data_IF_375417216546
#
_entry.id   IF_375417216546
#
_cell.length_a   1.000
_cell.length_b   1.000
_cell.length_c   1.000
_cell.angle_alpha   90.00
_cell.angle_beta   90.00
_cell.angle_gamma   90.00
#
_symmetry.space_group_name_H-M   'P 1'
#
loop_
_entity.id
_entity.type
_entity.pdbx_description
1 polymer ?
#
# COMPACT_ATOMS: atom_id res chain seq x y z
N UNK A 1 -10.05 4.88 -11.85
CA UNK A 1 -9.73 4.27 -10.52
C UNK A 1 -11.25 3.54 -10.45
N UNK A 2 -11.21 2.13 -9.95
CA UNK A 2 -12.18 1.27 -10.21
C UNK A 2 -12.88 1.10 -8.83
N UNK A 3 -13.90 0.84 -8.75
CA UNK A 3 -14.87 0.76 -7.81
C UNK A 3 -15.05 -0.69 -7.62
N UNK A 4 -14.33 -1.65 -6.21
CA UNK A 4 -14.29 -3.01 -6.08
C UNK A 4 -15.67 -3.24 -5.11
N UNK A 5 -16.88 -3.34 -6.33
CA UNK A 5 -17.73 -4.24 -5.93
C UNK A 5 -17.99 -5.25 -5.91
N UNK A 6 -18.14 -6.50 -4.70
CA UNK A 6 -18.52 -7.80 -5.04
C UNK A 6 -19.78 -8.04 -5.47
N UNK A 7 -19.92 -9.19 -7.04
CA UNK A 7 -20.82 -9.81 -7.36
C UNK A 7 -22.12 -10.54 -6.88
N UNK A 8 -22.30 -9.88 -5.61
CA UNK A 8 -23.36 -10.61 -4.92
C UNK A 8 -24.58 -9.77 -5.16
N UNK A 9 -25.80 -9.90 -5.10
CA UNK A 9 -27.36 -9.83 -4.63
C UNK A 9 -27.64 -8.64 -4.24
N UNK A 10 -28.50 -7.00 -4.88
CA UNK A 10 -28.79 -6.38 -4.38
C UNK A 10 -29.05 -6.41 -2.56
N UNK A 11 -28.46 -6.09 -1.97
CA UNK A 11 -28.46 -5.55 -0.52
C UNK A 11 -28.68 -4.61 -0.25
N UNK A 12 -29.58 -4.33 -0.13
CA UNK A 12 -30.29 -2.71 0.03
C UNK A 12 -28.66 -1.97 0.95
N UNK A 13 -27.87 -1.19 0.86
CA UNK A 13 -26.78 -0.01 1.25
C UNK A 13 -27.55 0.50 2.63
N UNK A 14 -27.60 0.03 3.34
CA UNK A 14 -27.87 0.98 5.07
C UNK A 14 -26.05 1.81 4.45
N UNK A 15 -26.79 3.21 4.41
CA UNK A 15 -26.20 4.33 4.21
C UNK A 15 -25.84 4.30 6.18
N UNK A 16 -24.73 3.82 6.34
CA UNK A 16 -24.70 4.49 7.80
C UNK A 16 -24.34 5.29 7.49
N UNK A 17 -24.99 6.38 8.88
CA UNK A 17 -24.49 7.92 9.32
C UNK A 17 -23.02 7.28 9.48
N UNK A 18 -22.10 8.08 9.17
CA UNK A 18 -20.44 8.19 9.17
C UNK A 18 -19.32 6.56 8.35
N UNK A 19 -20.22 6.60 7.46
CA UNK A 19 -19.33 5.84 6.17
C UNK A 19 -18.32 6.26 5.92
N UNK A 20 -17.07 5.78 6.14
CA UNK A 20 -15.73 6.08 5.52
C UNK A 20 -15.65 5.56 4.49
N UNK A 21 -15.09 6.48 3.68
CA UNK A 21 -14.52 5.76 1.87
C UNK A 21 -13.11 5.12 2.40
N UNK A 22 -12.53 3.95 2.28
CA UNK A 22 -11.23 3.77 2.49
C UNK A 22 -10.27 3.61 0.84
N UNK A 23 -9.99 4.57 0.59
CA UNK A 23 -8.61 5.13 -0.68
C UNK A 23 -7.50 3.79 -0.50
N UNK A 24 -7.37 2.72 -1.11
CA UNK A 24 -6.62 1.13 -1.15
C UNK A 24 -5.65 1.76 -2.18
N UNK A 25 -4.24 2.16 -1.71
CA UNK A 25 -3.39 2.72 -2.45
C UNK A 25 -2.26 1.75 -2.25
N UNK A 26 -1.97 1.04 -3.68
CA UNK A 26 -1.18 -0.44 -3.87
C UNK A 26 0.32 0.33 -3.55
N UNK A 27 1.18 -0.99 -3.54
CA UNK A 27 2.70 -0.83 -3.75
C UNK A 27 3.52 -1.03 -5.08
N UNK A 28 4.39 -0.84 -5.29
CA UNK A 28 5.67 -1.03 -6.48
C UNK A 28 5.04 -2.26 -6.73
N UNK A 29 4.98 -2.30 -8.39
CA UNK A 29 4.36 -2.95 -9.23
C UNK A 29 3.34 -4.11 -9.00
N UNK A 30 2.22 -3.53 -8.10
CA UNK A 30 0.94 -4.06 -7.18
C UNK A 30 -0.59 -3.65 -7.73
N UNK A 31 -1.43 -4.49 -8.12
CA UNK A 31 -2.33 -3.56 -8.42
C UNK A 31 -4.05 -3.62 -7.56
N UNK A 32 -5.19 -3.66 -8.01
CA UNK A 32 -6.22 -3.52 -7.23
C UNK A 32 -6.55 -4.93 -6.49
N UNK A 33 -5.67 -6.19 -7.45
CA UNK A 33 -6.37 -7.19 -6.68
C UNK A 33 -5.59 -7.47 -5.66
N UNK A 34 -4.75 -6.98 -5.13
CA UNK A 34 -4.34 -7.09 -3.73
C UNK A 34 -5.17 -6.97 -2.52
N UNK A 35 -6.07 -6.45 -2.99
CA UNK A 35 -7.05 -6.16 -1.90
C UNK A 35 -8.24 -7.28 -1.76
N UNK A 36 -8.11 -8.07 -2.92
CA UNK A 36 -9.46 -9.01 -3.32
C UNK A 36 -9.72 -9.79 -1.86
N UNK A 37 -9.04 -10.19 -1.08
CA UNK A 37 -9.59 -11.25 -0.07
C UNK A 37 -9.92 -10.32 0.98
N UNK A 38 -9.61 -9.70 1.45
CA UNK A 38 -10.10 -8.29 2.15
C UNK A 38 -11.58 -7.62 2.07
N UNK A 39 -11.87 -7.79 0.89
CA UNK A 39 -13.06 -6.75 0.40
C UNK A 39 -14.10 -6.92 1.18
N UNK A 40 -14.30 -8.31 1.61
CA UNK A 40 -15.59 -8.52 2.50
C UNK A 40 -15.58 -8.10 4.04
N UNK A 41 -14.21 -8.03 4.48
CA UNK A 41 -13.83 -7.89 5.55
C UNK A 41 -14.18 -6.22 6.20
N UNK A 42 -13.65 -5.14 5.02
CA UNK A 42 -13.61 -4.03 5.03
C UNK A 42 -14.90 -3.12 4.20
N UNK A 43 -15.56 -4.12 3.66
CA UNK A 43 -16.85 -3.07 2.86
C UNK A 43 -18.03 -2.54 4.19
N UNK A 44 -17.87 -3.00 5.13
CA UNK A 44 -18.87 -2.65 6.59
C UNK A 44 -18.53 -1.28 6.71
N UNK A 45 -17.60 -0.78 6.79
CA UNK A 45 -16.88 0.35 7.01
C UNK A 45 -17.09 1.68 6.27
N UNK A 46 -17.43 1.29 4.75
CA UNK A 46 -17.89 2.16 3.61
C UNK A 46 -17.64 1.27 1.98
N UNK A 47 -17.51 2.65 1.12
CA UNK A 47 -16.89 2.43 -0.07
C UNK A 47 -15.31 2.09 -0.13
N UNK A 48 -15.17 0.80 -0.91
CA UNK A 48 -13.69 0.64 -1.45
C UNK A 48 -13.39 1.31 -2.52
N UNK A 49 -12.40 1.99 -2.46
CA UNK A 49 -12.26 2.70 -3.72
C UNK A 49 -10.22 2.06 -3.85
N UNK A 50 -10.58 1.39 -4.98
CA UNK A 50 -8.74 0.84 -5.19
C UNK A 50 -8.28 1.95 -6.35
N UNK A 51 -7.22 2.65 -6.12
CA UNK A 51 -6.10 3.41 -7.45
C UNK A 51 -5.10 2.77 -7.90
N UNK A 52 -4.35 3.07 -8.64
CA UNK A 52 -3.44 2.91 -9.29
C UNK A 52 -2.15 3.35 -9.39
N UNK A 53 -0.82 3.50 -9.28
CA UNK A 53 0.25 3.75 -9.03
C UNK A 53 1.18 4.00 -10.62
N UNK A 54 0.43 4.03 -11.64
CA UNK A 54 0.71 3.99 -12.95
C UNK A 54 0.79 5.32 -13.73
N UNK A 55 0.54 6.45 -12.57
CA UNK A 55 0.87 8.15 -13.58
C UNK A 55 1.76 8.43 -12.60
N UNK A 56 2.97 9.16 -12.75
CA UNK A 56 3.98 10.31 -12.22
C UNK A 56 5.03 9.33 -11.94
N UNK A 57 6.16 10.18 -11.69
CA UNK A 57 7.75 10.14 -12.15
C UNK A 57 8.19 10.07 -10.40
N UNK A 58 7.43 10.68 -9.85
CA UNK A 58 8.19 10.75 -8.41
C UNK A 58 6.61 10.80 -7.20
N UNK A 59 6.96 10.54 -5.91
CA UNK A 59 6.12 10.41 -4.80
C UNK A 59 4.79 11.47 -5.01
N UNK A 60 5.87 12.76 -5.48
CA UNK A 60 4.61 14.32 -5.29
C UNK A 60 3.45 13.92 -6.32
N UNK A 61 3.86 13.76 -7.54
CA UNK A 61 3.28 13.57 -8.89
C UNK A 61 1.62 11.92 -8.72
N UNK A 62 2.37 11.28 -7.99
CA UNK A 62 1.58 10.36 -7.50
C UNK A 62 0.80 10.61 -6.79
N UNK A 63 1.05 11.56 -5.72
CA UNK A 63 0.19 11.67 -4.75
C UNK A 63 -0.87 12.99 -5.64
N UNK A 64 -0.84 13.48 -6.79
CA UNK A 64 -1.32 14.39 -6.90
C UNK A 64 -1.95 13.68 -8.27
N UNK A 65 -1.90 12.92 -8.33
CA UNK A 65 -2.66 11.92 -9.98
C UNK A 65 -3.82 11.58 -9.06
N UNK A 66 -3.39 10.62 -7.60
CA UNK A 66 -4.47 9.60 -7.12
C UNK A 66 -5.31 10.55 -6.50
N UNK A 67 -5.11 12.23 -5.74
CA UNK A 67 -5.64 12.83 -5.53
C UNK A 67 -6.85 13.63 -6.53
N UNK A 68 -6.84 13.55 -7.35
CA UNK A 68 -7.47 14.06 -8.46
C UNK A 68 -8.78 13.19 -9.04
N UNK A 69 -8.85 11.87 -8.75
CA UNK A 69 -9.78 10.79 -8.88
C UNK A 69 -10.11 10.19 -7.48
N UNK A 70 -10.01 11.02 -6.85
CA UNK A 70 -10.00 9.94 -5.18
C UNK A 70 -11.22 10.81 -4.65
N UNK A 71 -11.83 10.55 -3.94
CA UNK A 71 -13.12 11.20 -3.13
C UNK A 71 -13.09 12.23 -2.61
N UNK A 72 -13.87 13.01 -2.47
CA UNK A 72 -13.92 13.97 -1.25
C UNK A 72 -13.57 13.64 -0.43
N UNK A 73 -13.47 12.83 0.66
CA UNK A 73 -13.00 12.89 1.80
C UNK A 73 -12.78 11.29 2.38
N UNK A 74 -11.90 10.50 2.65
CA UNK A 74 -11.48 9.44 2.87
C UNK A 74 -10.41 9.15 3.65
N UNK A 75 -10.37 7.69 4.15
CA UNK A 75 -9.11 6.85 5.08
C UNK A 75 -8.51 6.72 3.89
N UNK A 76 -7.06 7.30 3.87
CA UNK A 76 -5.76 6.72 2.90
C UNK A 76 -5.34 5.38 3.18
N UNK A 77 -5.64 4.22 2.87
CA UNK A 77 -4.49 2.75 3.02
C UNK A 77 -3.85 2.68 2.01
N UNK A 78 -2.52 2.98 2.52
CA UNK A 78 -1.11 3.00 1.86
C UNK A 78 -0.22 1.31 2.05
N UNK A 79 -0.11 0.80 1.03
CA UNK A 79 0.70 -0.30 1.27
C UNK A 79 2.10 -0.27 0.78
N UNK A 80 3.21 -0.46 1.48
CA UNK A 80 4.84 -0.17 0.66
C UNK A 80 4.57 0.84 0.08
N UNK A 81 5.47 1.26 -1.12
CA UNK A 81 4.86 2.70 -1.98
C UNK A 81 4.21 3.46 -1.74
N UNK A 82 2.76 2.70 -1.33
CA UNK A 82 1.73 3.67 -1.63
C UNK A 82 1.30 4.01 0.04
N UNK A 83 2.40 3.88 1.31
CA UNK A 83 2.35 4.32 2.61
C UNK A 83 2.88 6.09 2.06
N UNK A 84 4.24 6.14 1.17
CA UNK A 84 4.76 7.20 0.61
C UNK A 84 3.73 8.29 0.38
N UNK A 85 2.39 7.33 -0.78
CA UNK A 85 2.08 8.25 -1.10
C UNK A 85 0.72 8.71 -0.48
N UNK A 86 0.40 7.86 0.57
CA UNK A 86 0.00 8.16 1.63
C UNK A 86 -0.36 9.78 2.53
N UNK A 87 1.11 9.09 2.54
CA UNK A 87 1.48 10.34 3.85
C UNK A 87 1.67 11.44 3.18
N UNK A 88 1.79 11.71 1.23
CA UNK A 88 2.27 13.04 0.54
C UNK A 88 0.34 13.65 0.44
N UNK A 89 -0.54 12.49 0.48
CA UNK A 89 -2.46 13.04 0.38
C UNK A 89 -2.38 13.60 1.89
N UNK A 90 -2.16 12.75 2.97
CA UNK A 90 -2.45 13.87 4.16
C UNK A 90 -1.75 15.17 4.08
N UNK A 91 -0.28 15.54 3.68
CA UNK A 91 0.35 16.81 3.90
C UNK A 91 -0.39 17.87 2.45
N UNK A 92 -0.44 17.37 0.96
CA UNK A 92 -1.53 17.95 0.06
C UNK A 92 -2.74 18.52 0.37
N UNK A 93 -3.44 17.69 0.91
CA UNK A 93 -4.53 17.55 0.80
C UNK A 93 -5.39 17.22 2.52
N UNK A 94 -4.83 17.62 3.59
CA UNK A 94 -5.36 17.46 4.85
C UNK A 94 -6.93 17.13 5.67
N UNK A 95 -7.49 18.17 4.48
CA UNK A 95 -9.12 18.39 4.60
C UNK A 95 -9.81 17.05 4.34
N UNK A 96 -9.15 16.67 3.43
CA UNK A 96 -9.95 15.33 2.80
C UNK A 96 -9.29 13.90 3.24
N UNK A 97 -8.46 13.84 3.87
CA UNK A 97 -7.74 12.53 4.22
C UNK A 97 -8.06 12.68 6.05
N UNK A 98 -8.93 11.77 6.07
CA UNK A 98 -10.10 11.65 7.34
C UNK A 98 -9.07 10.93 8.58
N UNK A 99 -8.37 9.85 8.21
CA UNK A 99 -7.26 8.73 8.58
C UNK A 99 -6.02 8.44 7.85
N UNK A 100 -5.17 7.82 8.16
CA UNK A 100 -4.01 6.74 7.59
C UNK A 100 -4.01 5.73 7.98
N UNK A 101 -3.76 4.94 6.89
CA UNK A 101 -3.43 3.34 7.68
C UNK A 101 -2.18 2.87 6.37
N UNK A 102 -1.00 2.89 7.41
CA UNK A 102 0.32 2.60 6.76
C UNK A 102 0.72 1.40 6.97
N UNK A 103 0.83 0.45 5.87
CA UNK A 103 1.06 -1.00 5.84
C UNK A 103 2.57 -1.53 5.35
N UNK A 104 3.01 -2.06 6.23
CA UNK A 104 4.82 -2.91 5.19
C UNK A 104 4.97 -1.66 4.61
N UNK A 105 5.65 -0.34 5.73
CA UNK A 105 5.63 1.08 4.56
C UNK A 105 6.96 1.67 5.47
N UNK A 106 8.00 2.63 5.09
CA UNK A 106 8.71 3.39 5.73
C UNK A 106 9.22 4.91 5.42
N UNK A 107 9.59 5.63 5.58
CA UNK A 107 10.05 6.77 5.94
C UNK A 107 11.30 7.53 5.46
N UNK A 108 12.08 6.55 5.33
CA UNK A 108 13.81 6.81 5.23
C UNK A 108 13.68 6.68 3.13
N UNK A 109 14.40 7.64 2.75
CA UNK A 109 14.98 7.45 1.34
C UNK A 109 15.51 6.55 0.76
N UNK A 110 15.15 6.39 -0.77
CA UNK A 110 16.46 4.94 -0.90
C UNK A 110 17.70 5.15 -1.38
N UNK A 111 18.72 4.29 -0.89
CA UNK A 111 20.26 4.35 -0.97
C UNK A 111 20.66 4.52 -1.99
N UNK A 112 21.59 4.82 -2.27
CA UNK A 112 22.63 4.80 -3.38
C UNK A 112 22.38 3.43 -3.67
N UNK A 113 22.50 2.36 -3.24
CA UNK A 113 22.83 0.91 -3.55
C UNK A 113 21.28 0.97 -3.89
N UNK A 114 20.30 0.89 -3.56
CA UNK A 114 19.05 0.01 -4.00
C UNK A 114 18.70 1.16 -4.92
N UNK A 115 18.99 2.57 -5.42
CA UNK A 115 18.99 3.27 -6.62
C UNK A 115 19.77 2.50 -7.36
N UNK A 116 21.48 2.04 -7.75
CA UNK A 116 21.86 1.83 -8.29
C UNK A 116 21.37 0.18 -8.88
N UNK A 117 20.59 -0.64 -8.15
CA UNK A 117 20.46 -2.12 -8.12
C UNK A 117 19.13 -2.39 -9.11
N UNK A 118 18.39 -1.12 -8.61
CA UNK A 118 16.62 -0.36 -9.58
C UNK A 118 17.31 -0.28 -11.10
N UNK A 119 18.25 0.85 -11.16
CA UNK A 119 18.65 0.89 -12.38
C UNK A 119 19.19 0.25 -13.10
N UNK A 120 20.22 -0.99 -12.88
CA UNK A 120 20.30 -2.05 -13.39
C UNK A 120 19.42 -3.12 -13.73
N UNK A 121 18.57 -2.97 -13.35
CA UNK A 121 16.97 -3.94 -13.79
C UNK A 121 16.19 -3.08 -15.53
N UNK A 122 16.58 -1.78 -15.24
CA UNK A 122 15.97 -1.37 -16.82
C UNK A 122 16.89 -1.18 -17.99
N UNK A 123 17.89 -2.20 -17.83
CA UNK A 123 18.80 -2.27 -19.31
C UNK A 123 17.46 -2.75 -20.42
N UNK A 124 16.72 -3.88 -19.68
CA UNK A 124 16.12 -4.30 -20.99
C UNK A 124 15.14 -3.35 -21.58
N UNK A 125 14.00 -3.66 -22.53
CA UNK A 125 13.51 -2.14 -23.16
C UNK A 125 12.51 -2.96 -22.08
N UNK A 126 11.33 -1.73 -21.95
CA UNK A 126 9.93 -1.90 -21.12
C UNK A 126 8.97 -3.05 -22.41
N UNK A 127 9.39 -3.32 -23.35
CA UNK A 127 8.38 -4.68 -23.92
C UNK A 127 8.88 -6.52 -23.54
N UNK A 128 10.12 -6.08 -22.83
CA UNK A 128 11.10 -6.96 -22.60
C UNK A 128 10.32 -7.76 -21.74
N UNK A 129 9.93 -7.34 -20.75
CA UNK A 129 9.32 -6.93 -19.42
C UNK A 129 8.73 -8.76 -19.04
N UNK A 130 8.56 -9.33 -18.69
CA UNK A 130 8.17 -10.70 -18.30
C UNK A 130 7.11 -10.76 -16.91
N UNK A 131 7.25 -9.62 -15.99
CA UNK A 131 6.73 -9.40 -14.40
C UNK A 131 8.38 -9.20 -13.70
N UNK A 132 8.12 -9.44 -12.20
CA UNK A 132 9.18 -9.45 -11.34
C UNK A 132 9.48 -11.02 -11.48
N UNK A 133 10.83 -10.97 -11.33
CA UNK A 133 11.68 -12.30 -11.07
C UNK A 133 11.17 -12.93 -9.72
N UNK A 134 11.40 -14.16 -9.76
CA UNK A 134 11.10 -15.10 -8.90
C UNK A 134 12.14 -14.64 -7.40
N UNK A 135 13.37 -14.39 -7.33
CA UNK A 135 14.19 -14.14 -6.27
C UNK A 135 13.17 -12.32 -5.84
N UNK A 136 13.33 -11.81 -6.54
CA UNK A 136 12.38 -10.27 -5.89
C UNK A 136 10.99 -10.75 -5.09
N UNK A 137 10.39 -11.64 -6.10
CA UNK A 137 8.59 -12.17 -5.32
C UNK A 137 9.36 -13.02 -4.01
N UNK A 138 9.73 -13.92 -4.12
CA UNK A 138 10.71 -14.51 -2.65
C UNK A 138 11.14 -13.66 -1.72
N UNK A 139 11.80 -13.08 -2.27
CA UNK A 139 12.39 -11.90 -1.30
C UNK A 139 11.09 -11.07 -0.35
N UNK A 140 9.88 -10.74 -1.09
CA UNK A 140 9.43 -10.08 -0.38
C UNK A 140 8.13 -11.37 0.15
N UNK A 141 8.37 -12.23 0.35
CA UNK A 141 7.13 -13.20 0.77
C UNK A 141 7.77 -14.22 2.39
N UNK A 142 7.11 -14.28 3.29
CA UNK A 142 7.40 -15.20 4.52
C UNK A 142 7.79 -16.38 4.12
N UNK A 143 9.00 -17.05 5.19
CA UNK A 143 9.91 -17.86 4.87
C UNK A 143 9.19 -19.37 4.14
N UNK A 144 8.03 -19.35 5.09
CA UNK A 144 7.35 -20.82 4.78
C UNK A 144 6.53 -20.50 3.76
N UNK A 145 6.60 -19.36 2.68
CA UNK A 145 6.05 -19.06 1.16
C UNK A 145 6.61 -18.78 0.02
N UNK A 146 8.06 -19.22 0.54
CA UNK A 146 9.19 -19.10 -0.41
C UNK A 146 9.09 -19.95 -1.99
N UNK A 147 8.12 -21.47 -1.35
CA UNK A 147 8.36 -22.31 -2.72
C UNK A 147 6.36 -22.25 -2.36
N UNK A 148 5.89 -21.33 -2.48
CA UNK A 148 4.10 -20.91 -2.77
C UNK A 148 4.21 -21.15 -4.18
N UNK A 149 4.01 -21.75 -4.69
CA UNK A 149 3.66 -21.41 -6.46
C UNK A 149 2.53 -20.70 -6.71
N UNK A 150 1.65 -21.12 -6.09
CA UNK A 150 0.06 -19.85 -6.02
C UNK A 150 0.70 -18.59 -5.36
N UNK A 151 0.79 -18.00 -4.31
CA UNK A 151 1.56 -16.87 -4.00
C UNK A 151 2.69 -15.95 -4.47
N UNK A 152 3.65 -17.03 -5.17
CA UNK A 152 4.28 -16.55 -6.29
C UNK A 152 3.84 -16.02 -7.68
N UNK A 153 3.01 -16.72 -8.26
CA UNK A 153 1.67 -16.40 -9.88
C UNK A 153 0.98 -15.07 -9.32
N UNK A 154 0.51 -15.24 -7.95
CA UNK A 154 -0.37 -13.91 -8.15
C UNK A 154 0.41 -12.53 -8.12
N UNK A 155 1.44 -12.54 -6.73
CA UNK A 155 2.13 -11.30 -7.18
C UNK A 155 3.02 -10.99 -8.61
N UNK A 156 3.80 -12.39 -9.22
CA UNK A 156 3.94 -12.24 -11.00
C UNK A 156 2.61 -11.34 -11.52
N UNK A 157 1.63 -11.88 -11.41
CA UNK A 157 0.43 -11.30 -12.25
C UNK A 157 0.17 -9.82 -12.34
N UNK A 158 0.15 -9.69 -11.05
CA UNK A 158 -0.26 -7.88 -10.75
C UNK A 158 0.90 -7.69 -11.34
N UNK A 159 1.89 -7.44 -11.47
CA UNK A 159 3.38 -6.79 -11.91
C UNK A 159 3.01 -7.12 -13.54
N UNK A 160 2.44 -8.00 -14.22
CA UNK A 160 2.57 -8.42 -15.73
C UNK A 160 0.80 -7.16 -15.92
N UNK A 161 0.41 -7.57 -15.26
CA UNK A 161 -1.43 -6.52 -15.83
C UNK A 161 -0.56 -5.09 -15.71
N UNK A 162 0.50 -4.43 -15.09
CA UNK A 162 0.63 -2.96 -15.27
C UNK A 162 1.60 -3.32 -16.45
N UNK A 163 2.49 -3.96 -16.42
CA UNK A 163 3.18 -3.93 -17.55
C UNK A 163 4.43 -3.09 -17.35
N UNK A 164 5.49 -3.10 -18.27
CA UNK A 164 7.28 -2.93 -18.45
C UNK A 164 6.91 -1.32 -18.41
N UNK A 165 6.01 -0.65 -18.94
CA UNK A 165 6.26 1.16 -18.64
C UNK A 165 6.40 1.51 -17.74
N UNK A 166 5.36 0.57 -16.89
CA UNK A 166 4.92 0.86 -15.33
C UNK A 166 6.20 0.60 -14.15
N UNK A 167 6.99 -0.46 -14.67
CA UNK A 167 7.51 -1.19 -14.33
C UNK A 167 9.08 -0.28 -14.60
N UNK A 168 9.20 0.15 -15.25
CA UNK A 168 10.16 1.52 -16.00
C UNK A 168 9.92 2.13 -14.88
N UNK A 169 8.77 3.32 -15.34
CA UNK A 169 8.64 4.38 -14.39
C UNK A 169 9.03 4.04 -12.78
N UNK A 170 8.38 3.19 -11.99
CA UNK A 170 8.21 3.01 -10.87
C UNK A 170 10.17 2.82 -10.36
N UNK A 171 10.78 2.03 -11.16
CA UNK A 171 12.01 1.59 -10.82
C UNK A 171 12.82 2.91 -11.47
N UNK A 172 12.87 4.16 -12.09
CA UNK A 172 14.11 4.78 -12.01
C UNK A 172 13.88 5.89 -10.82
N UNK A 173 12.52 5.63 -10.51
CA UNK A 173 12.01 6.72 -9.08
C UNK A 173 13.24 6.97 -8.27
N UNK A 174 13.83 7.66 -7.96
CA UNK A 174 14.44 7.78 -6.22
C UNK A 174 13.57 8.11 -5.50
N UNK A 175 13.34 7.25 -4.16
CA UNK A 175 12.23 7.63 -3.40
C UNK A 175 13.30 8.69 -2.26
N UNK A 176 12.74 10.26 -2.09
CA UNK A 176 13.10 10.73 -1.35
C UNK A 176 12.70 9.93 0.09
N UNK A 177 13.51 10.35 1.25
CA UNK A 177 12.65 9.95 2.64
C UNK A 177 11.96 11.22 3.33
N UNK A 178 11.27 10.83 4.07
CA UNK A 178 10.11 12.22 4.56
C UNK A 178 10.35 12.10 6.23
N UNK A 179 11.25 11.42 6.79
CA UNK A 179 11.71 11.19 8.64
C UNK A 179 11.15 12.58 9.26
N UNK A 180 11.80 13.64 8.51
CA UNK A 180 11.88 15.10 8.93
C UNK A 180 10.46 15.70 8.87
N UNK A 181 9.73 15.11 8.41
CA UNK A 181 8.41 15.07 8.16
C UNK A 181 7.44 14.70 8.40
N UNK A 182 7.31 13.71 9.05
CA UNK A 182 6.74 13.27 10.31
C UNK A 182 5.69 13.64 10.39
N UNK A 183 6.30 14.56 11.39
CA UNK A 183 5.57 15.27 12.79
C UNK A 183 4.15 16.32 11.59
N UNK A 184 4.46 16.62 10.23
CA UNK A 184 3.19 17.66 9.86
C UNK A 184 2.17 16.38 9.65
N UNK A 185 2.08 15.58 9.95
CA UNK A 185 1.14 14.51 9.95
C UNK A 185 0.17 14.57 10.80
N UNK A 186 -0.72 14.83 10.98
CA UNK A 186 -1.70 15.49 11.73
C UNK A 186 -3.63 14.28 12.03
N UNK A 187 -3.72 13.89 11.10
CA UNK A 187 -4.25 12.78 11.21
C UNK A 187 -4.30 11.48 12.14
N UNK A 188 -5.23 10.78 12.54
CA UNK A 188 -5.58 9.78 13.11
C UNK A 188 -4.65 8.69 12.43
N UNK A 189 -3.88 7.71 12.82
CA UNK A 189 -2.85 6.81 11.71
C UNK A 189 -2.67 5.72 12.66
N UNK A 190 -3.05 4.62 12.01
CA UNK A 190 -2.55 3.03 12.18
C UNK A 190 -1.30 2.55 11.27
N UNK A 191 -0.02 2.23 12.25
CA UNK A 191 1.12 1.68 10.87
C UNK A 191 0.90 0.17 11.49
N UNK A 192 0.95 -0.37 10.45
CA UNK A 192 0.82 -2.03 10.67
C UNK A 192 2.29 -2.83 10.07
N UNK A 193 3.05 -3.54 10.84
CA UNK A 193 4.22 -4.24 10.45
C UNK A 193 4.18 -5.69 10.09
N UNK A 194 4.61 -6.67 9.35
CA UNK A 194 4.82 -7.44 9.76
C UNK A 194 6.43 -8.25 10.31
N UNK A 195 6.12 -9.43 10.81
CA UNK A 195 6.83 -9.84 11.58
C UNK A 195 8.35 -10.36 11.10
N UNK A 196 8.21 -11.21 9.50
CA UNK A 196 8.93 -11.07 8.80
C UNK A 196 9.00 -10.57 7.46
N UNK A 197 9.02 -9.12 7.71
CA UNK A 197 8.99 -8.68 6.35
C UNK A 197 10.62 -8.16 6.00
N UNK A 198 11.23 -9.06 5.35
CA UNK A 198 12.62 -8.54 4.60
C UNK A 198 13.16 -7.15 3.72
N UNK A 199 12.04 -6.69 3.08
CA UNK A 199 11.92 -5.50 2.45
C UNK A 199 11.51 -3.98 3.54
N UNK A 200 11.02 -4.19 4.15
CA UNK A 200 10.41 -3.07 5.31
C UNK A 200 10.36 -3.39 6.68
N UNK A 201 12.02 -3.31 7.24
CA UNK A 201 12.32 -3.87 8.85
C UNK A 201 11.33 -3.14 10.20
N UNK A 202 10.95 -3.51 10.65
CA UNK A 202 9.96 -3.36 12.31
C UNK A 202 10.70 -1.99 12.62
N UNK A 203 11.89 -1.65 12.44
CA UNK A 203 12.44 -0.16 13.05
C UNK A 203 11.73 0.66 12.34
N UNK A 204 11.87 0.69 10.52
CA UNK A 204 11.09 1.28 9.96
C UNK A 204 9.72 1.92 10.37
N UNK A 205 8.75 0.72 10.73
CA UNK A 205 7.41 1.30 11.41
C UNK A 205 7.71 1.65 12.43
N UNK A 206 8.61 1.73 13.31
CA UNK A 206 9.04 1.98 15.07
C UNK A 206 9.45 3.37 14.29
N UNK A 207 9.93 4.12 13.54
CA UNK A 207 10.50 5.27 12.94
C UNK A 207 8.84 6.45 12.87
N UNK A 208 7.95 5.93 12.01
CA UNK A 208 6.97 5.80 11.77
C UNK A 208 6.31 6.53 12.98
N UNK A 209 6.11 5.74 13.86
CA UNK A 209 5.22 5.71 14.90
C UNK A 209 5.73 6.25 15.95
N UNK A 210 7.05 6.76 16.09
CA UNK A 210 8.05 7.93 16.71
C UNK A 210 7.73 9.08 15.84
N UNK A 211 7.11 9.58 14.85
CA UNK A 211 7.23 10.39 13.91
C UNK A 211 6.30 11.16 13.92
N UNK A 212 4.98 10.32 13.84
CA UNK A 212 3.59 10.76 13.91
C UNK A 212 2.95 10.40 14.94
N UNK A 213 2.78 11.81 15.93
CA UNK A 213 2.26 11.68 16.85
C UNK A 213 0.64 11.14 16.97
N UNK A 214 0.32 10.35 18.45
CA UNK A 214 -0.64 9.88 18.23
C UNK A 214 -0.60 8.53 17.14
N UNK A 215 -0.36 8.29 16.43
CA UNK A 215 -0.45 7.04 15.84
C UNK A 215 -0.30 5.86 17.06
N UNK A 216 -1.03 4.26 16.30
CA UNK A 216 -0.90 3.29 16.61
C UNK A 216 -0.30 2.04 15.95
N UNK A 217 0.54 1.70 16.52
CA UNK A 217 1.77 0.49 15.97
C UNK A 217 0.97 -1.11 16.21
N UNK A 218 0.84 -1.72 15.21
CA UNK A 218 0.44 -2.98 15.28
C UNK A 218 1.30 -4.07 14.72
N UNK A 219 1.94 -5.14 14.64
CA UNK A 219 2.25 -6.33 14.32
C UNK A 219 1.47 -7.01 13.58
N UNK A 220 1.29 -7.71 12.30
CA UNK A 220 0.68 -8.93 11.78
C UNK A 220 2.04 -10.03 11.71
N UNK A 221 1.64 -11.35 12.71
CA UNK A 221 2.58 -12.01 12.84
C UNK A 221 2.38 -13.62 11.26
N UNK A 222 3.61 -14.70 11.31
CA UNK A 222 3.35 -14.97 10.09
C UNK A 222 3.37 -14.44 8.95
N UNK A 223 4.10 -12.71 8.82
CA UNK A 223 3.57 -12.57 7.46
C UNK A 223 4.64 -11.95 6.82
N UNK A 224 5.57 -11.89 5.70
CA UNK A 224 6.42 -10.96 5.04
C UNK A 224 6.04 -9.63 4.31
N UNK A 225 6.54 -9.35 3.82
CA UNK A 225 5.88 -7.87 2.95
C UNK A 225 4.58 -7.77 2.68
N UNK A 226 4.41 -9.10 1.99
CA UNK A 226 3.04 -8.89 1.01
C UNK A 226 1.97 -8.97 2.19
N UNK A 227 1.75 -8.20 3.22
CA UNK A 227 0.73 -8.80 4.02
C UNK A 227 -0.87 -9.00 3.30
N UNK A 228 -0.80 -8.52 2.59
CA UNK A 228 -2.42 -8.09 2.38
C UNK A 228 -3.04 -9.63 1.46
N UNK A 229 -1.96 -10.32 0.72
CA UNK A 229 -1.89 -11.55 0.29
C UNK A 229 -1.66 -12.55 1.12
N UNK A 230 -0.82 -12.39 2.49
CA UNK A 230 -0.56 -13.68 3.06
C UNK A 230 -0.86 -13.90 4.30
N UNK A 231 -1.86 -12.78 4.75
CA UNK A 231 -2.37 -12.39 5.91
C UNK A 231 -3.61 -11.79 5.92
N UNK A 232 -4.59 -11.67 4.87
CA UNK A 232 -5.53 -11.07 4.76
C UNK A 232 -6.36 -10.38 5.78
N UNK A 233 -6.93 -12.00 6.03
CA UNK A 233 -7.75 -12.14 7.85
C UNK A 233 -7.47 -11.45 8.68
N UNK A 234 -5.94 -11.14 9.35
CA UNK A 234 -5.56 -10.69 10.42
C UNK A 234 -5.14 -9.27 10.16
N UNK A 235 -4.83 -9.17 8.48
CA UNK A 235 -4.59 -8.11 8.55
C UNK A 235 -5.69 -6.69 8.77
N UNK A 236 -6.83 -7.73 7.92
CA UNK A 236 -8.60 -6.76 8.23
C UNK A 236 -9.17 -6.84 9.90
N UNK A 237 -9.14 -7.79 10.60
CA UNK A 237 -9.02 -7.63 11.69
C UNK A 237 -8.54 -6.66 12.55
N UNK A 238 -6.79 -6.28 12.33
CA UNK A 238 -5.86 -5.36 12.90
C UNK A 238 -6.46 -3.92 12.29
N UNK A 239 -7.22 -3.75 10.74
CA UNK A 239 -7.68 -2.10 10.70
C UNK A 239 -8.97 -2.26 11.00
N UNK A 240 -10.24 -2.93 10.88
CA UNK A 240 -11.03 -3.00 10.99
C UNK A 240 -11.53 -2.32 12.64
N UNK A 241 -10.59 -3.54 13.65
CA UNK A 241 -10.66 -2.76 14.98
C UNK A 241 -9.99 -1.56 15.58
N UNK A 242 -9.21 -1.17 15.01
CA UNK A 242 -8.46 0.04 15.21
C UNK A 242 -9.91 1.11 14.44
N UNK A 243 -10.00 1.19 13.40
CA UNK A 243 -11.30 1.92 12.59
C UNK A 243 -12.36 2.36 13.30
N UNK A 244 -12.96 1.15 13.99
CA UNK A 244 -14.15 1.31 15.02
C UNK A 244 -13.23 2.38 16.21
N UNK A 245 -12.27 2.80 16.24
CA UNK A 245 -11.78 3.38 17.76
C UNK A 245 -12.36 5.13 17.26
N UNK A 246 -11.88 5.07 15.88
CA UNK A 246 -12.56 6.57 15.17
C UNK A 246 -13.85 7.20 15.14
N UNK A 247 -14.66 6.34 15.36
CA UNK A 247 -16.15 6.20 15.11
C UNK A 247 -16.76 6.98 16.97
#
# INVERSE_FOLDING_TARGET
MRLITSPVASVAWRVYEGAMTLLLIPGFMADATLWDAMTDDLAPFGPLVATDLSRGEDIERMAAAVLSDAPERFVAVGFSMGGYVARELARIAPERVEALILIATSARGDTEELIHQRRSSLKAPPKAFKGLSRPAIVSSLHPDLTNDETMIARVRDMGLRLGGEVFHRQSAMARAGDLARLSEIRQPTLIVAADADRLRMREEAEELHRGISGSTLATVEHSGHMIPLEQPKALARVMTSWLKTLS
#
